data_IF_613297177655
#
_entry.id   IF_613297177655
#
_cell.length_a   1.000
_cell.length_b   1.000
_cell.length_c   1.000
_cell.angle_alpha   90.00
_cell.angle_beta   90.00
_cell.angle_gamma   90.00
#
_symmetry.space_group_name_H-M   'P 1'
#
loop_
_entity.id
_entity.type
_entity.pdbx_description
1 polymer ?
#
# COMPACT_ATOMS: atom_id res chain seq x y z
N UNK A 1 -3.73 -9.83 1.44
CA UNK A 1 -3.43 -9.67 -0.17
C UNK A 1 -2.46 -8.41 -0.65
N UNK A 2 -1.46 -8.85 -1.80
CA UNK A 2 -0.32 -7.82 -1.77
C UNK A 2 -0.79 -7.90 -3.30
N UNK A 3 -0.48 -5.55 -3.07
CA UNK A 3 -0.26 -5.37 -4.69
C UNK A 3 0.78 -4.57 -4.67
N UNK A 4 1.48 -4.58 -6.10
CA UNK A 4 2.41 -3.61 -6.42
C UNK A 4 2.42 -2.32 -6.80
N UNK A 5 2.82 -1.50 -6.61
CA UNK A 5 2.49 -0.13 -6.83
C UNK A 5 3.67 0.60 -6.93
N UNK A 6 4.10 1.54 -7.85
CA UNK A 6 5.32 2.58 -8.70
C UNK A 6 5.18 3.53 -7.58
N UNK A 7 4.62 3.79 -6.73
CA UNK A 7 4.39 4.76 -5.70
C UNK A 7 3.40 4.56 -4.93
N UNK A 8 3.82 4.36 -3.51
CA UNK A 8 2.84 4.12 -2.05
C UNK A 8 1.78 5.08 -2.01
N UNK A 9 2.75 6.40 -1.71
CA UNK A 9 1.70 7.24 -1.20
C UNK A 9 0.80 7.86 -2.29
N UNK A 10 1.48 8.50 -3.49
CA UNK A 10 0.10 8.46 -4.66
C UNK A 10 -0.95 7.27 -4.89
N UNK A 11 -0.62 6.39 -4.77
CA UNK A 11 -1.59 5.23 -4.50
C UNK A 11 -2.95 5.55 -3.39
N UNK A 12 -1.81 5.68 -1.85
CA UNK A 12 -2.91 5.75 -0.76
C UNK A 12 -3.56 6.90 -0.75
N UNK A 13 -2.92 8.04 -1.02
CA UNK A 13 -3.76 9.49 -1.65
C UNK A 13 -5.14 9.13 -2.40
N UNK A 14 -5.00 8.24 -3.66
CA UNK A 14 -5.57 7.94 -4.41
C UNK A 14 -7.25 7.22 -3.71
N UNK A 15 -6.56 6.56 -3.35
CA UNK A 15 -7.28 4.95 -2.67
C UNK A 15 -8.04 6.36 -1.24
N UNK A 16 -7.52 7.27 -0.38
CA UNK A 16 -8.93 8.02 0.33
C UNK A 16 -9.59 8.89 -0.79
N UNK A 17 -9.24 9.63 -1.62
CA UNK A 17 -9.79 10.63 -2.39
C UNK A 17 -11.50 10.06 -2.68
N UNK A 18 -10.53 8.86 -3.35
CA UNK A 18 -11.91 7.91 -4.76
C UNK A 18 -12.74 7.39 -4.07
N UNK A 19 -12.28 6.24 -3.05
CA UNK A 19 -13.25 5.65 -2.00
C UNK A 19 -13.07 6.38 -0.63
N UNK A 20 -12.55 7.01 -0.31
CA UNK A 20 -12.50 7.30 1.36
C UNK A 20 -11.73 6.60 1.90
N UNK A 21 -11.25 5.57 1.97
CA UNK A 21 -10.10 4.07 2.44
C UNK A 21 -9.39 4.98 3.29
N UNK A 22 -8.97 4.23 4.45
CA UNK A 22 -8.19 4.76 4.87
C UNK A 22 -6.96 4.15 4.95
N UNK A 23 -6.04 4.50 5.44
CA UNK A 23 -4.43 3.23 5.03
C UNK A 23 -4.14 3.37 6.96
N UNK A 24 -4.20 2.00 7.20
CA UNK A 24 -3.63 1.68 8.60
C UNK A 24 -2.34 2.53 9.10
N UNK A 25 -1.60 2.58 7.98
CA UNK A 25 -0.62 4.00 8.61
C UNK A 25 -0.38 5.55 8.15
N UNK A 26 -0.42 6.48 9.20
CA UNK A 26 -0.45 7.69 8.31
C UNK A 26 0.30 8.02 7.39
N UNK A 27 1.45 7.30 6.97
CA UNK A 27 2.62 7.66 6.31
C UNK A 27 2.86 6.37 5.97
N UNK A 28 3.72 6.14 4.91
CA UNK A 28 4.16 5.00 4.26
C UNK A 28 5.60 4.10 5.12
N UNK A 29 5.57 2.71 5.37
CA UNK A 29 6.84 2.54 6.32
C UNK A 29 7.63 1.35 5.59
N UNK A 30 8.84 1.63 5.97
CA UNK A 30 9.93 0.19 5.13
C UNK A 30 9.20 -1.09 5.56
N UNK A 31 9.48 -2.09 4.60
CA UNK A 31 9.03 -3.35 4.26
C UNK A 31 10.45 -4.30 4.25
N UNK A 32 10.01 -5.75 4.01
CA UNK A 32 11.04 -6.46 3.65
C UNK A 32 11.85 -5.51 2.31
N UNK A 33 13.09 -5.56 2.31
CA UNK A 33 14.11 -5.50 1.43
C UNK A 33 14.28 -4.49 1.01
N UNK A 34 13.74 -3.12 1.87
CA UNK A 34 14.18 -1.84 1.85
C UNK A 34 12.57 -1.62 0.86
N UNK A 35 11.41 -2.28 0.82
CA UNK A 35 10.23 -2.24 0.30
C UNK A 35 9.63 -0.81 0.99
N UNK A 36 8.84 0.21 0.44
CA UNK A 36 7.94 0.78 1.09
C UNK A 36 6.21 0.28 1.08
N UNK A 37 6.20 0.14 2.41
CA UNK A 37 4.48 -0.55 2.43
C UNK A 37 3.86 0.61 2.94
N UNK A 38 2.43 0.34 2.63
CA UNK A 38 1.11 1.12 3.76
C UNK A 38 0.00 -0.71 3.68
N UNK A 39 -1.13 -0.25 4.36
CA UNK A 39 -1.89 -1.63 4.94
C UNK A 39 -3.26 -0.87 4.36
N UNK A 40 -4.33 -1.38 4.30
CA UNK A 40 -5.75 -1.12 4.18
C UNK A 40 -6.33 -2.16 4.35
N UNK A 41 -7.65 -1.62 5.29
CA UNK A 41 -8.68 -2.97 5.84
C UNK A 41 -9.57 -2.68 5.49
N UNK A 42 -9.88 -3.50 3.84
CA UNK A 42 -11.44 -3.07 3.19
C UNK A 42 -12.26 -4.34 3.57
N UNK A 43 -13.92 -4.01 4.02
CA UNK A 43 -15.02 -4.68 4.27
C UNK A 43 -15.21 -5.29 2.79
N UNK A 44 -15.43 -6.90 3.10
CA UNK A 44 -16.22 -7.54 1.51
C UNK A 44 -17.80 -7.49 2.07
N UNK A 45 -18.30 -7.66 0.77
CA UNK A 45 -20.17 -7.67 0.82
C UNK A 45 -20.41 -8.54 2.03
N UNK A 46 -20.15 -9.41 2.27
CA UNK A 46 -20.70 -10.64 2.79
C UNK A 46 -20.02 -10.34 4.86
N UNK A 47 -18.98 -8.51 4.65
CA UNK A 47 -19.11 -8.26 6.15
C UNK A 47 -17.76 -8.80 6.88
N UNK A 48 -16.85 -9.46 5.81
CA UNK A 48 -15.51 -9.68 6.35
C UNK A 48 -14.60 -8.70 5.71
N UNK A 49 -13.46 -8.59 6.94
CA UNK A 49 -12.25 -7.82 6.39
C UNK A 49 -11.04 -8.64 5.59
N UNK A 50 -10.99 -7.95 4.88
CA UNK A 50 -9.55 -8.32 4.31
C UNK A 50 -8.80 -7.23 4.09
N UNK A 51 -7.21 -7.76 4.36
CA UNK A 51 -6.25 -6.99 5.38
C UNK A 51 -5.58 -7.02 3.63
N UNK A 52 -5.24 -5.49 3.32
CA UNK A 52 -4.62 -5.78 1.76
C UNK A 52 -3.14 -4.38 2.07
N UNK A 53 -2.29 -5.12 1.53
CA UNK A 53 -0.99 -4.81 1.23
C UNK A 53 -0.63 -4.10 0.57
N UNK A 54 0.04 -2.81 -0.29
CA UNK A 54 0.64 -1.98 -0.88
C UNK A 54 2.27 -2.07 -0.94
N UNK A 55 2.75 -2.85 -1.45
CA UNK A 55 4.05 -2.44 -1.61
C UNK A 55 4.58 -1.52 -3.04
N UNK A 56 5.64 -0.85 -2.83
CA UNK A 56 6.67 -0.09 -3.60
C UNK A 56 7.99 -0.73 -3.57
N UNK A 57 8.57 -1.97 -4.63
CA UNK A 57 10.01 -2.22 -4.55
C UNK A 57 10.55 -1.13 -4.36
N UNK A 58 11.70 -1.37 -3.63
CA UNK A 58 13.08 -0.28 -3.94
C UNK A 58 13.42 -0.51 -5.61
N UNK A 59 13.44 0.76 -6.22
CA UNK A 59 14.11 1.27 -7.51
C UNK A 59 15.40 0.26 -7.16
N UNK A 60 16.09 -0.64 -8.40
CA UNK A 60 17.02 -1.38 -8.57
C UNK A 60 18.38 0.04 -8.81
N UNK A 61 18.81 0.48 -7.89
CA UNK A 61 20.18 0.35 -8.19
C UNK A 61 20.65 -0.15 -9.58
N UNK A 62 20.75 0.50 -10.92
CA UNK A 62 21.58 -0.20 -11.82
C UNK A 62 23.16 -0.44 -11.51
N UNK A 63 23.63 -1.75 -10.82
CA UNK A 63 24.87 -1.80 -10.51
C UNK A 63 25.83 -1.04 -11.49
N UNK A 64 26.59 0.23 -10.98
CA UNK A 64 27.47 0.73 -11.66
C UNK A 64 28.51 -0.08 -11.89
#
# INVERSE_FOLDING_TARGET
MEYQTADVDRVTQLLRERFGQQAVYPQARLGADGTRVNFFLAATPEGKKVLIELVEARASRSAS
#
